data_IF_501007025158
#
_entry.id   IF_501007025158
#
_cell.length_a   1.000
_cell.length_b   1.000
_cell.length_c   1.000
_cell.angle_alpha   90.00
_cell.angle_beta   90.00
_cell.angle_gamma   90.00
#
_symmetry.space_group_name_H-M   'P 1'
#
loop_
_entity.id
_entity.type
_entity.pdbx_description
1 polymer ?
#
# COMPACT_ATOMS: atom_id res chain seq x y z
N UNK A 1 -1.93 33.76 -4.95
CA UNK A 1 -1.59 32.25 -4.93
C UNK A 1 -0.46 31.98 -3.95
N UNK A 2 0.13 31.16 -3.83
CA UNK A 2 0.99 30.67 -2.26
C UNK A 2 0.96 29.46 -1.76
N UNK A 3 2.10 29.18 -0.74
CA UNK A 3 2.31 28.29 0.00
C UNK A 3 1.75 28.49 1.73
N UNK A 4 0.94 27.39 1.78
CA UNK A 4 0.35 27.07 2.77
C UNK A 4 0.54 25.37 3.26
N UNK A 5 0.19 25.67 4.68
CA UNK A 5 0.53 24.32 5.55
C UNK A 5 -1.17 23.79 6.18
N UNK A 6 -1.87 22.82 6.04
CA UNK A 6 -2.49 22.27 6.34
C UNK A 6 -2.58 20.84 6.83
N UNK A 7 -3.25 20.52 8.34
CA UNK A 7 -3.03 19.29 9.13
C UNK A 7 -4.08 18.35 8.50
N UNK A 8 -3.82 17.11 8.29
CA UNK A 8 -4.39 16.18 7.68
C UNK A 8 -5.70 16.08 8.30
N UNK A 9 -6.21 16.41 9.66
CA UNK A 9 -7.25 16.51 10.04
C UNK A 9 -8.37 17.62 9.49
N UNK A 10 -7.90 18.38 8.83
CA UNK A 10 -8.56 19.57 8.20
C UNK A 10 -9.09 19.26 7.21
N UNK A 11 -8.48 18.59 6.48
CA UNK A 11 -8.55 18.44 4.41
C UNK A 11 -10.11 17.97 4.56
N UNK A 12 -10.83 17.44 4.99
CA UNK A 12 -12.77 17.13 4.86
C UNK A 12 -13.29 18.62 5.14
N UNK A 13 -12.29 19.09 6.05
CA UNK A 13 -13.32 20.55 6.23
C UNK A 13 -12.94 21.56 5.01
N UNK A 14 -11.82 21.43 5.03
CA UNK A 14 -11.48 22.45 3.32
C UNK A 14 -12.49 21.94 2.48
N UNK A 15 -12.96 20.85 1.89
CA UNK A 15 -12.86 19.97 0.88
C UNK A 15 -14.24 20.42 1.09
N UNK A 16 -15.10 20.41 2.33
CA UNK A 16 -16.69 21.12 2.50
C UNK A 16 -16.65 21.83 2.14
N UNK A 17 -15.92 23.07 2.80
CA UNK A 17 -16.12 24.88 2.52
C UNK A 17 -16.08 24.94 1.17
N UNK A 18 -14.98 24.07 0.28
CA UNK A 18 -15.13 24.55 -1.05
C UNK A 18 -16.39 24.33 -1.63
N UNK A 19 -16.85 23.16 -1.60
CA UNK A 19 -18.26 22.35 -2.11
C UNK A 19 -19.53 23.65 -2.16
N UNK A 20 -19.28 24.85 -0.87
CA UNK A 20 -20.96 25.31 -0.43
C UNK A 20 -20.02 27.15 -0.84
N UNK A 21 -19.31 27.20 -1.33
CA UNK A 21 -18.39 28.78 -1.54
C UNK A 21 -18.51 28.40 -2.76
N UNK A 22 -18.96 29.81 -3.74
CA UNK A 22 -18.62 30.69 -4.80
C UNK A 22 -17.30 31.54 -4.56
N UNK A 23 -16.20 31.11 -5.77
CA UNK A 23 -15.03 31.62 -5.64
C UNK A 23 -13.91 31.31 -4.93
N UNK A 24 -14.50 30.23 -3.93
CA UNK A 24 -13.50 29.90 -2.87
C UNK A 24 -11.82 29.18 -3.45
N UNK A 25 -11.27 30.31 -2.15
CA UNK A 25 -9.60 30.48 -2.31
C UNK A 25 -8.88 29.47 -1.09
N UNK A 26 -8.81 28.56 -1.51
CA UNK A 26 -8.06 27.70 -0.60
C UNK A 26 -7.03 28.42 0.74
N UNK A 27 -6.16 29.28 -0.04
CA UNK A 27 -5.32 30.49 0.76
C UNK A 27 -6.20 31.17 1.58
N UNK A 28 -7.55 31.67 2.06
CA UNK A 28 -8.15 32.41 2.41
C UNK A 28 -9.23 31.42 3.84
N UNK A 29 -8.82 30.30 3.51
CA UNK A 29 -9.60 29.39 4.40
C UNK A 29 -9.00 29.36 6.04
N UNK A 30 -9.90 29.68 7.00
CA UNK A 30 -9.23 29.76 8.37
C UNK A 30 -8.57 28.17 8.95
N UNK A 31 -8.18 27.05 8.26
CA UNK A 31 -7.93 25.80 8.54
C UNK A 31 -6.51 25.54 8.02
N UNK A 32 -6.01 26.57 7.19
CA UNK A 32 -4.50 26.73 6.93
C UNK A 32 -3.96 27.52 7.65
N UNK A 33 -2.54 27.45 7.87
CA UNK A 33 -1.39 28.19 8.22
C UNK A 33 -0.65 28.60 6.80
N UNK A 34 -1.33 29.91 6.49
CA UNK A 34 -0.37 30.54 5.02
C UNK A 34 1.07 30.64 5.41
N UNK A 35 2.02 30.38 4.76
CA UNK A 35 3.41 30.12 4.63
C UNK A 35 3.84 31.23 4.14
N UNK A 36 3.41 31.50 2.86
CA UNK A 36 4.11 32.41 2.01
C UNK A 36 2.87 32.77 0.67
N UNK A 37 2.79 34.01 0.33
CA UNK A 37 2.24 34.58 -0.83
C UNK A 37 3.30 35.12 -1.86
N UNK A 38 2.87 34.75 -3.36
CA UNK A 38 3.47 35.40 -4.31
C UNK A 38 3.77 36.91 -4.50
N UNK A 39 2.58 37.80 -3.76
CA UNK A 39 2.51 39.09 -3.87
C UNK A 39 3.74 39.21 -3.08
N UNK A 40 4.21 39.16 -2.29
CA UNK A 40 5.93 39.15 -0.96
C UNK A 40 6.48 39.32 -1.99
N UNK A 41 6.69 38.74 -3.77
CA UNK A 41 8.23 38.38 -3.96
C UNK A 41 8.24 39.99 -5.52
N UNK A 42 7.72 41.37 -4.84
CA UNK A 42 7.31 41.99 -5.75
C UNK A 42 8.90 43.16 -5.85
N UNK A 43 10.04 42.05 -6.14
CA UNK A 43 11.25 43.18 -6.73
C UNK A 43 12.30 41.53 -6.79
N UNK A 44 12.23 40.74 -6.16
CA UNK A 44 13.13 39.83 -6.09
C UNK A 44 13.05 38.37 -6.54
N UNK A 45 13.50 37.97 -7.56
CA UNK A 45 13.56 36.94 -8.22
C UNK A 45 13.70 35.32 -7.24
N UNK A 46 13.81 35.49 -6.04
CA UNK A 46 14.17 34.59 -5.04
C UNK A 46 13.15 35.19 -3.90
N UNK A 47 12.73 33.91 -3.07
CA UNK A 47 12.54 34.03 -1.56
C UNK A 47 12.90 33.54 -0.47
N UNK A 48 14.00 33.13 0.64
CA UNK A 48 13.98 32.25 1.15
C UNK A 48 13.35 32.88 2.75
N UNK A 49 12.69 31.98 3.24
CA UNK A 49 11.97 31.92 4.85
C UNK A 49 12.03 30.96 5.22
N UNK A 50 11.79 30.67 6.48
CA UNK A 50 11.68 29.39 7.61
C UNK A 50 10.42 30.08 8.39
N UNK A 51 9.84 28.88 8.92
CA UNK A 51 8.55 29.17 9.73
C UNK A 51 8.89 27.99 10.90
N UNK A 52 8.45 29.03 12.14
CA UNK A 52 8.62 27.79 13.51
C UNK A 52 6.88 26.92 13.34
N UNK A 53 6.92 25.76 13.75
CA UNK A 53 5.54 25.40 13.93
C UNK A 53 5.08 24.86 15.40
N UNK A 54 4.19 25.41 16.10
CA UNK A 54 4.33 25.33 17.31
C UNK A 54 3.72 24.11 18.28
N UNK A 55 2.17 24.00 16.99
CA UNK A 55 1.51 22.83 17.66
C UNK A 55 2.30 21.90 16.99
N UNK A 56 2.53 20.53 17.73
CA UNK A 56 2.83 18.87 17.01
C UNK A 56 1.97 18.58 16.28
N UNK A 57 1.39 18.57 15.24
CA UNK A 57 0.58 17.65 14.44
C UNK A 57 1.65 16.89 12.99
N UNK A 58 0.55 16.58 12.38
CA UNK A 58 0.98 16.31 11.15
C UNK A 58 0.67 17.56 9.96
N UNK A 59 1.44 17.59 9.38
CA UNK A 59 1.28 19.21 8.20
C UNK A 59 1.88 18.77 6.71
N UNK A 60 0.85 18.36 6.04
CA UNK A 60 0.86 18.92 4.08
C UNK A 60 1.42 20.66 3.95
N UNK A 61 2.94 20.33 3.32
CA UNK A 61 2.78 21.84 2.50
C UNK A 61 2.40 22.08 1.36
N UNK A 62 1.55 22.74 0.95
CA UNK A 62 0.88 22.66 -0.51
C UNK A 62 0.72 24.23 -1.33
N UNK A 63 0.61 23.32 -2.65
CA UNK A 63 0.76 25.46 -3.17
C UNK A 63 -0.67 25.19 -3.62
N UNK A 64 -1.18 26.61 -3.23
CA UNK A 64 -2.49 26.80 -3.75
C UNK A 64 -2.41 28.17 -5.05
N UNK A 65 -3.46 27.69 -5.83
CA UNK A 65 -3.21 28.17 -7.13
C UNK A 65 -5.06 29.06 -7.29
N UNK A 66 -5.06 30.47 -6.59
CA UNK A 66 -6.64 30.92 -6.73
C UNK A 66 -6.87 31.26 -8.21
N UNK A 67 -5.83 31.67 -8.62
CA UNK A 67 -6.13 32.62 -10.17
C UNK A 67 -6.03 31.62 -11.54
N UNK A 68 -6.93 30.96 -11.57
CA UNK A 68 -6.64 29.64 -12.88
C UNK A 68 -5.98 30.33 -14.17
N UNK A 69 -6.61 31.46 -14.22
CA UNK A 69 -5.55 32.07 -15.28
C UNK A 69 -4.03 32.50 -15.72
N UNK A 70 -3.66 32.54 -14.57
CA UNK A 70 -2.22 32.53 -14.71
C UNK A 70 -1.46 31.26 -14.33
N UNK A 71 -0.60 30.87 -15.08
CA UNK A 71 0.03 29.55 -15.15
C UNK A 71 1.50 30.13 -14.48
N UNK A 72 2.53 29.32 -13.56
CA UNK A 72 3.56 29.58 -12.54
C UNK A 72 4.23 28.63 -12.72
N UNK A 73 5.16 29.25 -13.24
CA UNK A 73 6.66 28.19 -12.98
C UNK A 73 8.07 28.58 -11.71
N UNK A 74 8.13 27.25 -11.01
CA UNK A 74 8.74 27.96 -9.83
C UNK A 74 9.79 27.02 -9.77
N UNK A 75 10.85 27.07 -9.49
CA UNK A 75 12.05 26.03 -8.86
C UNK A 75 11.93 26.43 -7.08
N UNK A 76 11.15 25.22 -6.39
CA UNK A 76 11.20 25.62 -5.02
C UNK A 76 11.80 23.80 -4.25
N UNK A 77 12.63 24.45 -3.22
CA UNK A 77 13.59 23.84 -2.58
C UNK A 77 12.69 23.94 -0.57
N UNK A 78 11.86 22.79 -0.51
CA UNK A 78 11.36 22.24 0.99
C UNK A 78 11.79 21.73 1.90
N UNK A 79 12.59 22.14 2.70
CA UNK A 79 12.88 21.38 3.84
C UNK A 79 11.48 21.42 5.24
N UNK A 80 11.05 20.26 5.86
CA UNK A 80 10.29 20.08 6.55
C UNK A 80 11.18 19.03 7.93
N UNK A 81 11.55 19.23 8.86
CA UNK A 81 12.49 19.03 9.88
C UNK A 81 11.87 19.46 11.54
N UNK A 82 12.12 18.42 12.50
CA UNK A 82 11.80 18.41 13.46
C UNK A 82 13.14 19.02 14.28
N UNK A 83 13.06 19.80 15.60
CA UNK A 83 14.31 19.59 16.05
C UNK A 83 13.78 19.05 16.99
N UNK A 84 15.01 17.85 17.99
CA UNK A 84 15.05 17.45 19.06
C UNK A 84 16.31 18.04 20.03
N UNK A 85 15.41 17.76 21.49
CA UNK A 85 16.40 18.90 22.42
C UNK A 85 18.04 18.88 22.17
N UNK A 86 18.17 18.04 22.07
CA UNK A 86 19.93 18.46 21.47
C UNK A 86 19.98 19.27 20.38
N UNK A 87 19.24 20.09 19.91
CA UNK A 87 19.20 20.81 18.40
C UNK A 87 19.89 20.24 17.34
N UNK A 88 19.06 18.79 17.12
CA UNK A 88 19.67 17.45 16.19
C UNK A 88 18.41 18.13 15.08
N UNK A 89 18.71 18.25 13.98
CA UNK A 89 17.69 17.49 12.68
C UNK A 89 16.76 16.78 12.70
N UNK A 90 16.11 16.06 12.51
CA UNK A 90 15.00 14.91 12.37
C UNK A 90 13.95 14.79 11.65
N UNK A 91 14.35 14.71 9.93
CA UNK A 91 13.16 14.68 8.77
C UNK A 91 12.29 13.48 8.99
N UNK A 92 12.36 12.73 10.01
CA UNK A 92 10.90 12.04 10.41
C UNK A 92 9.66 12.56 10.09
N UNK A 93 8.86 12.26 10.17
CA UNK A 93 7.29 12.74 9.95
C UNK A 93 6.89 12.60 11.72
N UNK A 94 5.88 13.10 12.43
CA UNK A 94 5.41 13.04 13.32
C UNK A 94 4.90 11.50 13.88
N UNK A 95 5.49 10.82 14.26
CA UNK A 95 5.03 9.28 14.89
C UNK A 95 5.99 8.51 13.76
N UNK A 96 6.76 9.02 13.22
CA UNK A 96 7.57 7.68 12.40
C UNK A 96 9.09 7.56 13.16
N UNK A 97 9.35 8.28 13.90
CA UNK A 97 10.62 9.09 14.82
C UNK A 97 11.35 7.56 15.35
N UNK A 98 10.23 6.58 16.08
CA UNK A 98 10.60 5.27 16.56
C UNK A 98 11.11 4.48 15.72
N UNK A 99 10.32 4.17 14.61
CA UNK A 99 10.36 3.18 13.53
C UNK A 99 11.96 2.88 12.98
N UNK A 100 13.09 3.55 13.26
CA UNK A 100 14.17 2.75 12.80
C UNK A 100 14.45 1.94 14.30
N UNK A 101 14.76 2.09 15.16
CA UNK A 101 14.88 1.61 16.60
C UNK A 101 13.98 0.13 16.41
N UNK A 102 12.69 0.32 16.15
CA UNK A 102 11.48 -0.31 16.28
C UNK A 102 12.29 -1.59 15.48
N UNK A 103 12.29 -1.46 14.12
CA UNK A 103 13.03 -2.38 12.87
C UNK A 103 14.27 -2.90 12.89
N UNK A 104 15.22 -2.20 13.57
CA UNK A 104 16.20 -2.72 14.41
C UNK A 104 16.36 -3.53 15.27
N UNK A 105 15.43 -3.43 16.33
CA UNK A 105 15.24 -4.82 17.34
C UNK A 105 14.79 -5.58 17.25
N UNK A 106 13.89 -5.72 16.19
CA UNK A 106 12.81 -7.17 15.25
C UNK A 106 14.07 -7.31 14.91
N UNK A 107 14.70 -6.87 13.76
CA UNK A 107 15.79 -7.23 13.23
C UNK A 107 16.68 -8.55 13.89
N UNK A 108 16.87 -7.82 15.21
CA UNK A 108 17.72 -9.00 16.46
C UNK A 108 17.10 -10.17 16.60
N UNK A 109 16.21 -9.52 16.58
CA UNK A 109 15.22 -10.70 17.20
C UNK A 109 15.28 -11.95 16.65
N UNK A 110 14.61 -11.51 15.21
CA UNK A 110 14.52 -12.65 13.85
C UNK A 110 15.73 -13.08 13.63
N UNK A 111 17.18 -12.40 13.68
CA UNK A 111 18.44 -13.12 13.49
C UNK A 111 19.07 -14.38 14.58
N UNK A 112 18.45 -13.98 16.11
CA UNK A 112 18.43 -15.19 17.33
C UNK A 112 17.35 -15.99 16.93
N UNK A 113 16.53 -15.50 16.10
CA UNK A 113 15.37 -16.90 15.75
C UNK A 113 16.07 -17.89 14.85
N UNK A 114 16.67 -16.78 13.57
CA UNK A 114 17.43 -17.67 12.56
C UNK A 114 18.58 -18.24 13.12
N UNK A 115 19.83 -17.76 13.83
CA UNK A 115 20.27 -18.81 14.55
C UNK A 115 20.30 -19.58 15.38
N UNK A 116 19.09 -19.91 15.99
CA UNK A 116 18.21 -20.69 16.67
C UNK A 116 17.79 -22.01 16.06
N UNK A 117 16.93 -21.36 15.03
CA UNK A 117 16.15 -22.31 14.02
C UNK A 117 18.18 -23.24 13.01
N UNK A 118 18.80 -22.53 12.07
CA UNK A 118 20.10 -23.17 11.99
C UNK A 118 20.47 -24.15 12.84
N UNK A 119 20.82 -23.81 14.19
CA UNK A 119 21.78 -24.54 15.17
C UNK A 119 20.20 -25.96 14.99
N UNK A 120 19.40 -25.93 15.52
CA UNK A 120 18.00 -27.01 15.55
C UNK A 120 18.39 -27.77 14.80
N UNK A 121 18.41 -27.35 13.22
CA UNK A 121 18.39 -28.01 11.58
C UNK A 121 19.51 -28.57 11.41
N UNK A 122 20.76 -27.95 11.99
CA UNK A 122 22.51 -28.93 12.22
C UNK A 122 22.53 -30.26 13.04
N UNK A 123 21.68 -30.08 14.07
CA UNK A 123 21.42 -31.20 15.17
C UNK A 123 20.66 -31.97 15.30
N UNK A 124 19.48 -31.61 14.57
CA UNK A 124 18.54 -32.57 14.01
C UNK A 124 18.71 -32.71 12.67
N UNK A 125 19.34 -33.24 12.25
CA UNK A 125 19.86 -33.35 10.48
C UNK A 125 19.11 -34.52 10.08
N UNK A 126 19.23 -35.45 10.50
CA UNK A 126 18.05 -37.18 10.30
C UNK A 126 16.57 -36.66 9.83
N UNK A 127 16.32 -35.66 11.08
CA UNK A 127 14.80 -35.12 9.98
C UNK A 127 14.66 -34.00 9.61
N UNK A 128 15.30 -33.05 9.39
CA UNK A 128 15.03 -32.14 8.38
C UNK A 128 14.98 -32.37 7.11
N UNK A 129 13.76 -32.26 6.86
CA UNK A 129 12.77 -32.10 5.34
C UNK A 129 13.51 -30.74 4.84
N UNK A 130 13.20 -30.63 3.25
CA UNK A 130 12.85 -29.92 2.75
C UNK A 130 12.18 -28.39 3.17
N UNK A 131 11.12 -28.26 3.63
CA UNK A 131 10.12 -27.57 4.15
C UNK A 131 11.22 -27.11 5.09
N UNK A 132 12.14 -27.32 6.47
CA UNK A 132 12.73 -26.52 7.32
C UNK A 132 13.93 -25.96 6.55
N UNK A 133 14.31 -26.26 5.33
CA UNK A 133 14.95 -25.06 4.95
C UNK A 133 14.76 -23.92 4.47
N UNK A 134 13.49 -24.10 3.61
CA UNK A 134 12.63 -23.17 2.99
C UNK A 134 12.39 -22.32 4.53
N UNK A 135 12.12 -22.81 5.29
CA UNK A 135 11.64 -21.99 6.50
C UNK A 135 12.75 -21.11 7.29
N UNK A 136 14.36 -22.25 6.75
CA UNK A 136 15.32 -21.25 7.12
C UNK A 136 15.24 -19.68 6.45
N UNK A 137 14.88 -20.07 5.10
CA UNK A 137 15.18 -18.96 4.32
C UNK A 137 13.71 -18.08 4.35
N UNK A 138 13.00 -18.28 4.91
CA UNK A 138 11.77 -17.35 5.18
C UNK A 138 12.52 -16.61 6.53
N UNK A 139 13.30 -17.09 6.87
CA UNK A 139 13.44 -15.79 8.92
C UNK A 139 14.80 -14.72 7.83
N UNK A 140 15.78 -15.67 7.31
CA UNK A 140 16.68 -14.47 6.44
C UNK A 140 15.71 -13.79 5.30
N UNK A 141 15.14 -13.95 4.95
CA UNK A 141 14.76 -12.93 4.25
C UNK A 141 13.59 -11.73 4.82
N UNK A 142 13.14 -12.24 5.99
CA UNK A 142 12.43 -11.73 6.99
C UNK A 142 13.06 -10.62 7.81
N UNK A 143 14.86 -11.29 8.70
CA UNK A 143 16.08 -10.35 8.83
C UNK A 143 16.34 -8.93 7.56
N UNK A 144 16.65 -9.72 6.95
CA UNK A 144 17.24 -9.10 5.65
C UNK A 144 16.15 -7.39 4.91
N UNK A 145 14.74 -8.22 5.07
CA UNK A 145 13.52 -6.62 4.66
C UNK A 145 13.80 -5.70 5.74
N UNK A 146 13.85 -6.23 7.26
CA UNK A 146 13.72 -5.42 8.94
C UNK A 146 15.16 -4.69 8.62
N UNK A 147 16.51 -5.08 8.48
CA UNK A 147 17.59 -4.06 8.14
C UNK A 147 17.77 -2.96 6.89
N UNK A 148 16.98 -3.62 6.22
CA UNK A 148 16.83 -2.30 5.18
C UNK A 148 15.75 -1.26 5.03
N UNK A 149 14.48 -1.73 6.30
CA UNK A 149 13.01 -0.65 6.52
C UNK A 149 14.64 0.10 7.89
N UNK A 150 14.91 -0.27 8.53
CA UNK A 150 15.44 0.32 9.72
C UNK A 150 17.16 1.00 8.98
N UNK A 151 17.68 1.11 8.00
CA UNK A 151 18.57 1.41 7.69
C UNK A 151 18.21 2.89 6.80
N UNK A 152 17.08 2.50 5.74
CA UNK A 152 16.08 3.70 4.78
C UNK A 152 15.61 4.64 6.37
N UNK A 153 15.13 4.53 7.35
CA UNK A 153 14.39 5.32 7.75
C UNK A 153 15.80 5.95 8.52
N UNK A 154 16.90 5.18 8.79
CA UNK A 154 17.83 6.28 9.44
C UNK A 154 18.09 7.13 8.84
N UNK A 155 18.73 6.58 7.83
CA UNK A 155 19.48 7.43 6.44
C UNK A 155 18.09 8.90 6.48
N UNK A 156 16.79 8.58 6.11
CA UNK A 156 15.87 9.51 5.90
C UNK A 156 15.74 10.74 7.41
N UNK A 157 16.04 10.14 8.53
CA UNK A 157 16.05 10.74 9.78
C UNK A 157 17.29 11.55 9.44
N UNK A 158 18.48 11.70 8.77
CA UNK A 158 19.77 12.55 8.96
C UNK A 158 19.58 13.21 7.57
N UNK A 159 19.14 12.78 6.41
CA UNK A 159 19.58 13.24 5.20
C UNK A 159 18.01 13.69 5.02
N UNK A 160 17.26 13.48 5.23
CA UNK A 160 16.08 14.40 4.49
C UNK A 160 15.44 13.65 2.80
N UNK A 161 16.37 13.09 2.60
CA UNK A 161 16.45 12.10 1.30
C UNK A 161 16.18 10.80 1.04
N UNK A 162 15.51 10.00 0.52
CA UNK A 162 15.27 8.86 0.20
C UNK A 162 16.18 8.24 -0.56
N UNK A 163 17.40 7.40 -0.27
CA UNK A 163 18.00 6.95 -1.20
C UNK A 163 18.47 5.38 -1.90
N UNK A 164 16.95 4.97 -2.00
CA UNK A 164 17.21 4.01 -2.92
C UNK A 164 17.11 2.45 -2.09
N UNK A 165 17.10 2.78 -0.73
CA UNK A 165 16.94 1.78 0.08
C UNK A 165 15.63 0.89 0.82
N UNK A 166 14.76 1.84 0.20
CA UNK A 166 13.18 1.51 -0.22
C UNK A 166 13.00 0.05 -1.05
N UNK A 167 13.95 0.46 -2.14
CA UNK A 167 13.69 -0.48 -3.00
C UNK A 167 14.34 -1.87 -2.83
N UNK A 168 15.66 -2.07 -2.06
CA UNK A 168 15.49 -3.21 -1.33
C UNK A 168 14.78 -3.67 0.18
N UNK A 169 14.01 -2.79 0.56
CA UNK A 169 12.65 -3.17 1.52
C UNK A 169 11.75 -4.01 0.60
N UNK A 170 11.74 -3.52 -0.63
CA UNK A 170 10.35 -3.93 -1.46
C UNK A 170 10.88 -5.30 -1.90
N UNK A 171 12.08 -5.56 -2.68
CA UNK A 171 12.83 -6.67 -2.84
C UNK A 171 12.77 -8.08 -1.85
N UNK A 172 13.39 -7.16 -0.70
CA UNK A 172 13.63 -8.42 0.22
C UNK A 172 11.97 -9.10 0.34
N UNK A 173 11.07 -7.99 0.42
CA UNK A 173 9.09 -8.19 0.86
C UNK A 173 9.01 -8.95 0.12
N UNK A 174 9.46 -8.77 -1.60
CA UNK A 174 8.93 -9.79 -2.69
C UNK A 174 9.30 -11.51 -2.26
N UNK A 175 10.83 -11.45 -2.00
CA UNK A 175 10.94 -13.17 -1.91
C UNK A 175 10.36 -13.61 -0.14
N UNK A 176 10.52 -12.97 0.24
CA UNK A 176 9.70 -13.12 2.00
C UNK A 176 8.20 -13.44 1.01
N UNK A 177 7.45 -12.88 0.70
CA UNK A 177 6.32 -13.15 0.28
C UNK A 177 5.92 -14.66 -0.87
N UNK A 178 6.65 -14.71 -1.76
CA UNK A 178 6.86 -15.58 -2.57
C UNK A 178 7.34 -17.27 -1.67
N UNK A 179 8.66 -16.99 -0.91
CA UNK A 179 8.55 -18.11 0.04
C UNK A 179 7.83 -18.47 1.04
N UNK A 180 7.21 -17.39 1.64
CA UNK A 180 5.98 -17.70 2.83
C UNK A 180 4.88 -18.71 1.86
N UNK A 181 4.24 -18.16 1.12
CA UNK A 181 3.65 -18.70 -0.11
C UNK A 181 3.93 -20.17 -0.54
N UNK A 182 5.15 -20.43 -0.98
CA UNK A 182 5.70 -21.43 -1.16
C UNK A 182 5.72 -22.83 -0.23
N UNK A 183 6.29 -22.14 1.04
CA UNK A 183 5.49 -22.70 2.24
C UNK A 183 4.27 -23.34 2.76
N UNK A 184 3.50 -22.21 2.67
CA UNK A 184 1.96 -23.04 2.69
C UNK A 184 1.01 -23.74 2.14
N UNK A 185 1.79 -23.63 0.38
CA UNK A 185 1.30 -24.81 -0.15
C UNK A 185 2.43 -26.07 0.21
N UNK A 186 3.55 -26.10 0.40
CA UNK A 186 4.15 -27.44 0.67
C UNK A 186 3.43 -28.22 2.01
N UNK A 187 3.18 -27.17 3.02
CA UNK A 187 2.07 -27.96 3.70
C UNK A 187 0.71 -28.22 3.44
N UNK A 188 -0.07 -27.51 2.71
CA UNK A 188 -1.51 -27.49 2.38
C UNK A 188 -1.09 -29.05 1.47
N UNK A 189 -0.20 -29.05 0.74
CA UNK A 189 -0.39 -30.38 -0.32
C UNK A 189 0.29 -31.73 0.16
N UNK A 190 0.90 -31.13 1.73
CA UNK A 190 1.26 -32.91 2.41
C UNK A 190 2.90 -32.94 1.46
N UNK A 191 2.98 -32.10 0.81
CA UNK A 191 4.66 -32.47 0.34
C UNK A 191 5.95 -32.65 0.27
N UNK A 192 5.75 -32.94 1.69
CA UNK A 192 7.25 -32.97 2.70
C UNK A 192 7.28 -34.54 2.29
N UNK A 193 6.12 -35.77 2.02
CA UNK A 193 6.29 -36.67 1.55
C UNK A 193 5.72 -37.14 0.33
N UNK A 194 7.14 -36.96 -1.04
CA UNK A 194 6.92 -37.25 -1.94
C UNK A 194 5.88 -38.51 -2.64
N UNK A 195 5.03 -37.87 -3.40
CA UNK A 195 4.36 -38.49 -4.55
C UNK A 195 4.72 -37.89 -5.80
N UNK A 196 5.66 -38.62 -6.40
CA UNK A 196 5.82 -38.44 -8.13
C UNK A 196 5.00 -37.90 -9.03
N UNK A 197 3.70 -38.59 -8.30
CA UNK A 197 2.11 -38.36 -9.47
C UNK A 197 1.78 -36.89 -8.86
N UNK A 198 1.72 -35.91 -8.80
CA UNK A 198 0.77 -34.69 -9.06
C UNK A 198 -0.29 -35.16 -10.05
N UNK A 199 -1.73 -35.01 -9.76
CA UNK A 199 -2.85 -35.73 -10.13
C UNK A 199 -3.11 -34.01 -11.21
N UNK A 200 -3.37 -34.48 -12.33
CA UNK A 200 -3.63 -33.52 -13.32
C UNK A 200 -4.53 -32.66 -12.74
N UNK A 201 -5.56 -32.65 -12.20
CA UNK A 201 -6.32 -31.54 -11.71
C UNK A 201 -4.94 -30.65 -10.70
N UNK A 202 -4.55 -30.81 -10.02
CA UNK A 202 -3.62 -30.64 -9.10
C UNK A 202 -3.09 -29.77 -9.62
N UNK A 203 -2.37 -30.00 -10.68
CA UNK A 203 -1.17 -29.06 -11.44
C UNK A 203 -1.65 -28.09 -12.15
N UNK A 204 -2.94 -28.23 -12.40
CA UNK A 204 -3.47 -26.76 -13.30
C UNK A 204 -4.02 -25.95 -12.22
N UNK A 205 -4.59 -26.74 -10.90
CA UNK A 205 -5.07 -25.49 -9.43
C UNK A 205 -3.53 -24.71 -9.25
N UNK A 206 -2.29 -25.60 -9.00
CA UNK A 206 -1.38 -24.99 -8.59
C UNK A 206 -0.62 -24.17 -9.95
N UNK A 207 -0.38 -24.35 -11.02
CA UNK A 207 -0.45 -23.13 -12.27
C UNK A 207 -1.71 -22.47 -11.97
N UNK A 208 -2.76 -22.19 -12.04
CA UNK A 208 -3.08 -20.80 -11.64
C UNK A 208 -3.12 -20.02 -10.53
N UNK A 209 -2.97 -20.61 -9.64
CA UNK A 209 -2.40 -20.14 -8.27
C UNK A 209 -1.18 -19.11 -8.59
N UNK A 210 -0.22 -19.95 -9.21
CA UNK A 210 1.28 -19.22 -9.17
C UNK A 210 1.03 -18.14 -10.69
N UNK A 211 0.03 -18.44 -11.45
CA UNK A 211 -0.14 -17.38 -12.26
C UNK A 211 -0.87 -15.54 -11.46
N UNK A 212 -1.66 -16.37 -10.87
CA UNK A 212 -2.59 -14.93 -9.78
C UNK A 212 -1.47 -14.83 -8.94
N UNK A 213 -0.66 -15.18 -8.36
CA UNK A 213 0.88 -14.39 -7.45
C UNK A 213 1.30 -13.73 -8.17
N UNK A 214 1.97 -14.05 -9.04
CA UNK A 214 2.45 -13.85 -10.09
C UNK A 214 1.84 -11.99 -10.16
N UNK A 215 0.98 -11.95 -10.74
CA UNK A 215 -0.39 -11.29 -11.41
C UNK A 215 -0.90 -9.92 -9.88
N UNK A 216 -0.98 -10.98 -9.02
CA UNK A 216 -0.88 -9.54 -7.92
C UNK A 216 0.75 -9.25 -7.07
N UNK A 217 1.55 -9.52 -7.37
CA UNK A 217 2.73 -9.24 -7.22
C UNK A 217 3.34 -8.17 -8.15
N UNK A 218 3.13 -8.36 -9.10
CA UNK A 218 3.31 -7.60 -10.73
C UNK A 218 2.65 -6.39 -10.35
N UNK A 219 1.54 -5.85 -9.75
CA UNK A 219 0.55 -5.01 -9.65
C UNK A 219 1.08 -4.31 -8.07
N UNK A 220 1.49 -5.02 -7.00
CA UNK A 220 2.42 -4.64 -5.79
C UNK A 220 3.47 -3.36 -6.19
N UNK A 221 4.51 -4.63 -6.72
CA UNK A 221 5.59 -3.52 -7.15
C UNK A 221 5.45 -2.55 -8.18
N UNK A 222 4.84 -2.57 -9.17
CA UNK A 222 4.60 -1.44 -10.25
C UNK A 222 3.42 -0.64 -9.68
N UNK A 223 2.47 -0.42 -8.88
CA UNK A 223 1.83 0.22 -8.42
C UNK A 223 2.62 1.58 -7.84
N UNK A 224 3.32 0.83 -6.88
CA UNK A 224 4.32 1.96 -6.55
C UNK A 224 5.07 2.78 -7.84
N UNK A 225 6.24 1.96 -8.05
CA UNK A 225 6.86 2.02 -9.02
C UNK A 225 6.45 3.48 -10.14
N UNK A 226 5.13 3.56 -10.51
CA UNK A 226 3.94 4.22 -11.04
C UNK A 226 3.96 5.47 -10.52
N UNK A 227 3.63 5.21 -9.36
CA UNK A 227 3.24 6.03 -8.25
C UNK A 227 4.03 6.91 -7.80
N UNK A 228 5.74 6.62 -7.88
CA UNK A 228 7.06 7.73 -7.70
C UNK A 228 7.17 7.83 -9.13
N UNK A 229 6.50 7.63 -10.40
CA UNK A 229 6.96 7.89 -11.64
C UNK A 229 5.79 9.16 -11.64
N UNK A 230 4.44 8.87 -11.61
CA UNK A 230 3.69 10.24 -11.59
C UNK A 230 3.28 10.87 -10.94
N UNK A 231 4.33 10.82 -9.61
CA UNK A 231 4.27 12.14 -8.80
C UNK A 231 3.81 13.59 -9.51
N UNK A 232 3.01 13.83 -9.76
CA UNK A 232 2.46 15.18 -9.91
C UNK A 232 1.23 15.83 -9.83
N UNK A 233 0.00 14.90 -10.84
CA UNK A 233 -0.79 15.08 -11.31
C UNK A 233 -2.47 14.56 -10.84
N UNK A 234 -2.30 13.62 -9.23
CA UNK A 234 -3.21 12.75 -9.22
C UNK A 234 -3.43 12.62 -7.47
N UNK A 235 -2.48 13.65 -7.14
CA UNK A 235 -2.95 13.22 -5.55
C UNK A 235 -3.99 12.80 -4.85
N UNK A 236 -5.35 13.43 -5.36
CA UNK A 236 -6.26 13.11 -4.97
C UNK A 236 -6.94 11.57 -5.02
N UNK A 237 -6.40 10.79 -5.61
CA UNK A 237 -6.56 9.39 -6.16
C UNK A 237 -6.35 8.53 -5.06
N UNK A 238 -4.86 8.86 -4.62
CA UNK A 238 -4.02 8.16 -2.99
C UNK A 238 -4.56 8.83 -1.85
N UNK A 239 -5.06 9.90 -1.55
CA UNK A 239 -5.82 10.69 -0.36
C UNK A 239 -7.26 10.22 -0.07
N UNK A 240 -7.90 9.62 -1.10
CA UNK A 240 -9.35 8.98 -1.07
C UNK A 240 -8.64 7.39 -0.43
N UNK A 241 -7.33 7.22 -0.75
CA UNK A 241 -6.93 5.83 -0.24
C UNK A 241 -6.18 5.55 0.89
N UNK A 242 -6.63 6.09 2.18
CA UNK A 242 -6.44 5.67 3.60
C UNK A 242 -7.34 4.44 4.18
N UNK A 243 -6.04 3.54 4.13
CA UNK A 243 -6.01 2.17 4.50
C UNK A 243 -6.99 1.55 3.39
N UNK A 244 -7.12 1.20 2.35
CA UNK A 244 -8.35 0.44 1.36
C UNK A 244 -7.48 0.19 0.62
N UNK A 245 -6.34 0.30 -0.17
CA UNK A 245 -5.62 -0.14 -1.24
C UNK A 245 -5.15 -1.68 -1.29
N UNK A 246 -5.67 -1.97 -0.32
CA UNK A 246 -4.77 -3.67 -0.03
C UNK A 246 -6.24 -4.53 0.16
N UNK A 247 -7.48 -3.85 0.10
CA UNK A 247 -8.74 -4.40 -0.33
C UNK A 247 -9.26 -3.70 -2.11
N UNK A 248 -8.22 -3.32 -2.98
CA UNK A 248 -8.28 -2.90 -3.94
C UNK A 248 -8.22 -4.00 -4.99
N UNK A 249 -7.84 -4.67 -4.85
CA UNK A 249 -8.70 -6.04 -5.91
C UNK A 249 -9.98 -6.58 -5.37
N UNK A 250 -10.74 -6.12 -5.28
CA UNK A 250 -11.89 -6.02 -6.21
C UNK A 250 -12.25 -6.03 -7.53
N UNK A 251 -12.30 -6.73 -8.48
CA UNK A 251 -12.64 -7.02 -9.26
C UNK A 251 -13.83 -6.08 -9.70
N UNK A 252 -13.35 -5.03 -10.40
CA UNK A 252 -14.21 -3.65 -10.76
C UNK A 252 -15.30 -4.78 -11.66
N UNK A 253 -16.26 -5.13 -11.60
CA UNK A 253 -17.19 -5.89 -12.29
C UNK A 253 -17.92 -5.19 -13.12
N UNK A 254 -17.34 -4.50 -14.41
CA UNK A 254 -18.38 -3.53 -14.96
C UNK A 254 -18.72 -4.51 -16.02
N UNK A 255 -19.94 -4.17 -17.04
CA UNK A 255 -20.72 -4.98 -17.74
C UNK A 255 -19.99 -5.49 -19.09
N UNK A 256 -18.69 -4.59 -19.46
CA UNK A 256 -18.28 -5.11 -20.06
C UNK A 256 -17.34 -6.40 -19.75
N UNK A 257 -16.68 -6.53 -18.32
CA UNK A 257 -15.42 -7.48 -18.16
C UNK A 257 -16.44 -8.59 -17.13
N UNK A 258 -17.94 -8.72 -16.70
CA UNK A 258 -18.45 -10.14 -16.34
C UNK A 258 -18.50 -11.24 -17.16
N UNK A 259 -18.67 -10.88 -18.50
CA UNK A 259 -18.85 -12.48 -19.18
C UNK A 259 -17.36 -13.30 -19.20
N UNK A 260 -16.19 -12.04 -19.07
CA UNK A 260 -14.97 -12.78 -19.25
C UNK A 260 -14.85 -13.50 -17.65
N UNK A 261 -15.25 -12.79 -16.78
CA UNK A 261 -14.90 -13.32 -15.54
C UNK A 261 -15.55 -14.62 -15.04
N UNK A 262 -16.74 -14.87 -15.37
CA UNK A 262 -17.73 -16.23 -15.24
C UNK A 262 -16.81 -16.99 -16.43
N UNK A 263 -16.86 -16.70 -17.71
CA UNK A 263 -15.82 -17.88 -18.16
C UNK A 263 -14.82 -18.46 -17.46
N UNK A 264 -13.95 -17.56 -16.89
CA UNK A 264 -12.59 -17.80 -16.28
C UNK A 264 -13.22 -18.59 -14.97
N UNK A 265 -14.41 -18.59 -14.09
CA UNK A 265 -14.47 -18.66 -12.62
C UNK A 265 -15.11 -20.61 -13.46
N UNK A 266 -16.26 -20.28 -14.46
CA UNK A 266 -16.77 -21.88 -14.90
C UNK A 266 -15.90 -22.65 -15.57
N UNK A 267 -14.86 -22.20 -16.28
CA UNK A 267 -13.42 -22.98 -16.55
C UNK A 267 -12.55 -23.35 -15.43
N UNK A 268 -12.53 -22.20 -14.47
CA UNK A 268 -11.50 -22.91 -12.97
C UNK A 268 -12.49 -24.31 -12.39
N UNK A 269 -14.04 -23.95 -12.26
CA UNK A 269 -14.39 -24.50 -11.45
C UNK A 269 -14.43 -26.03 -12.20
N UNK A 270 -14.63 -25.92 -13.78
CA UNK A 270 -14.46 -27.69 -14.40
C UNK A 270 -13.15 -27.88 -14.06
N UNK A 271 -12.21 -27.76 -14.10
CA UNK A 271 -10.68 -27.86 -14.05
C UNK A 271 -10.59 -28.57 -12.85
N UNK A 272 -10.91 -27.34 -11.39
CA UNK A 272 -10.68 -27.73 -10.25
C UNK A 272 -11.82 -28.61 -9.48
N UNK A 273 -12.80 -28.97 -10.14
CA UNK A 273 -14.20 -29.93 -9.74
C UNK A 273 -14.34 -29.21 -8.64
N UNK A 274 -14.31 -28.26 -8.23
CA UNK A 274 -14.88 -27.16 -7.35
C UNK A 274 -16.67 -26.34 -7.73
N UNK A 275 -17.45 -26.64 -6.84
CA UNK A 275 -18.62 -26.25 -7.38
C UNK A 275 -19.24 -25.12 -7.01
N UNK A 276 -18.72 -24.33 -7.54
CA UNK A 276 -19.51 -22.49 -7.00
C UNK A 276 -20.99 -22.86 -6.75
N UNK A 277 -21.96 -22.19 -5.81
CA UNK A 277 -22.68 -22.62 -5.91
C UNK A 277 -23.26 -21.27 -5.57
N UNK A 278 -24.18 -20.67 -7.18
CA UNK A 278 -24.80 -18.86 -7.45
C UNK A 278 -25.76 -18.92 -6.55
N UNK A 279 -26.80 -20.14 -6.02
CA UNK A 279 -27.50 -19.25 -5.07
C UNK A 279 -27.21 -19.08 -3.51
N UNK A 280 -26.18 -19.53 -3.33
CA UNK A 280 -25.48 -19.14 -2.28
C UNK A 280 -24.44 -17.83 -2.38
N UNK A 281 -23.39 -17.83 -3.28
CA UNK A 281 -23.05 -16.75 -3.55
C UNK A 281 -24.23 -15.37 -3.97
N UNK A 282 -23.40 -14.11 -3.17
CA UNK A 282 -24.37 -12.69 -3.02
C UNK A 282 -23.38 -11.90 -3.75
N UNK A 283 -24.00 -11.32 -4.58
CA UNK A 283 -23.27 -10.30 -5.63
C UNK A 283 -23.16 -8.82 -4.51
N UNK A 284 -22.34 -7.52 -3.78
CA UNK A 284 -22.32 -6.26 -3.74
C UNK A 284 -22.22 -5.52 -5.11
N UNK A 285 -23.34 -4.64 -5.00
CA UNK A 285 -22.81 -3.79 -5.89
C UNK A 285 -22.51 -2.76 -5.33
N UNK A 286 -21.85 -1.51 -5.77
CA UNK A 286 -21.84 0.10 -4.79
C UNK A 286 -23.07 0.39 -4.79
N UNK A 287 -23.68 1.58 -3.71
CA UNK A 287 -24.82 1.94 -3.90
C UNK A 287 -24.45 3.36 -5.09
N UNK A 288 -23.58 3.40 -5.40
CA UNK A 288 -23.41 4.24 -6.08
C UNK A 288 -23.74 3.89 -7.42
N UNK A 289 -23.78 2.97 -7.77
CA UNK A 289 -24.31 2.54 -9.25
C UNK A 289 -26.03 2.46 -9.40
N UNK A 290 -26.08 2.64 -10.78
CA UNK A 290 -27.47 2.56 -10.72
C UNK A 290 -28.62 0.83 -10.66
N UNK A 291 -29.59 1.48 -10.24
CA UNK A 291 -30.04 -0.27 -9.80
C UNK A 291 -30.10 -0.70 -10.51
N UNK A 292 -30.84 -0.23 -12.01
CA UNK A 292 -31.15 -0.74 -13.33
C UNK A 292 -29.55 -1.62 -14.03
N UNK A 293 -28.29 -1.04 -13.66
CA UNK A 293 -26.80 -1.87 -14.02
C UNK A 293 -26.80 -2.73 -13.23
N UNK A 294 -27.01 -3.09 -11.70
CA UNK A 294 -26.79 -3.57 -10.84
C UNK A 294 -27.40 -4.85 -11.11
N UNK A 295 -28.98 -4.82 -11.10
CA UNK A 295 -30.06 -5.80 -11.58
C UNK A 295 -29.23 -6.89 -13.09
N UNK A 296 -28.66 -5.76 -13.89
CA UNK A 296 -28.44 -6.35 -14.84
C UNK A 296 -27.08 -7.22 -14.66
N UNK A 297 -26.27 -6.56 -13.92
CA UNK A 297 -24.88 -7.59 -13.49
C UNK A 297 -25.71 -8.86 -12.89
N UNK A 298 -26.14 -8.82 -11.82
CA UNK A 298 -27.12 -10.15 -11.19
C UNK A 298 -27.80 -11.36 -12.01
N UNK A 299 -27.89 -10.62 -12.69
CA UNK A 299 -29.05 -11.62 -14.27
C UNK A 299 -27.76 -11.98 -14.70
N UNK A 300 -27.25 -11.44 -15.19
CA UNK A 300 -25.78 -11.85 -16.45
C UNK A 300 -24.74 -12.41 -15.48
N UNK A 301 -24.52 -12.48 -14.45
CA UNK A 301 -23.71 -12.95 -13.93
C UNK A 301 -24.45 -14.14 -12.72
N UNK A 302 -25.48 -14.16 -12.59
CA UNK A 302 -26.47 -15.72 -11.98
C UNK A 302 -26.37 -15.34 -10.56
N UNK A 303 -26.22 -14.27 -10.24
CA UNK A 303 -25.40 -14.56 -8.63
C UNK A 303 -26.70 -13.19 -7.83
N UNK A 304 -27.68 -13.31 -6.72
CA UNK A 304 -28.65 -12.82 -6.10
C UNK A 304 -27.42 -11.44 -5.08
N UNK A 305 -28.18 -10.41 -5.61
CA UNK A 305 -27.39 -8.94 -5.42
C UNK A 305 -27.87 -9.48 -3.59
N UNK A 306 -26.70 -8.43 -2.74
CA UNK A 306 -27.01 -8.12 -1.26
C UNK A 306 -26.47 -7.26 -0.99
N UNK A 307 -27.04 -6.73 0.02
CA UNK A 307 -26.39 -5.07 0.64
C UNK A 307 -25.93 -5.04 1.87
N UNK A 308 -26.04 -6.54 2.00
CA UNK A 308 -24.69 -6.74 3.45
C UNK A 308 -23.34 -7.26 3.30
N UNK A 309 -22.58 -6.47 3.34
CA UNK A 309 -21.28 -7.02 2.97
C UNK A 309 -20.56 -7.24 4.29
N UNK A 310 -20.95 -6.94 5.77
CA UNK A 310 -20.65 -7.14 6.67
C UNK A 310 -20.35 -8.48 7.36
N UNK A 311 -22.15 -8.90 7.12
CA UNK A 311 -22.57 -10.18 7.38
C UNK A 311 -21.43 -11.48 6.81
N UNK A 312 -20.90 -11.27 5.74
CA UNK A 312 -19.79 -11.96 4.62
C UNK A 312 -18.67 -11.88 4.73
N UNK A 313 -17.61 -11.04 5.60
CA UNK A 313 -16.60 -10.73 5.85
C UNK A 313 -16.42 -10.95 6.92
N UNK A 314 -16.71 -11.45 7.88
CA UNK A 314 -16.41 -11.38 9.10
C UNK A 314 -15.84 -10.49 10.30
N UNK A 315 -16.13 -9.49 9.84
CA UNK A 315 -16.31 -8.07 10.71
C UNK A 315 -17.15 -7.51 11.44
N UNK A 316 -16.83 -7.93 12.94
CA UNK A 316 -18.15 -7.37 13.71
C UNK A 316 -18.96 -5.66 12.85
#
# INVERSE_FOLDING_TARGET
>A
MGFFLVRDISFPRILNESEYTEGFCVLSSQFVKLIFRLDKLAGGLTYNGSVAIEEPDKYNLIFGNCQPEFEVTMNVHTEMYNVRNDGTKDFLPAGQTLMPKLYFLLFLVYTIFLGTWIFICIKQRSTVDRIHLIMCALLLFKALKLICASEDKMYITKTGTPHGWDVAFYVFGFFKGVILFTVIVLIGTGWSFLKPYLQEREKKVLMFYIVVILFLYFTRVMVPAIGTVVSYRYEWVASRSGGGWELGFLVLVTMSNCSTIMKVMDEFCNISGLKVNSHKSKLYVSPNIERRKARDLSTKCGIPLTNELRKYWGVP
#
